data_IF_975498226909
#
_entry.id   IF_975498226909
#
_cell.length_a   1.000
_cell.length_b   1.000
_cell.length_c   1.000
_cell.angle_alpha   90.00
_cell.angle_beta   90.00
_cell.angle_gamma   90.00
#
_symmetry.space_group_name_H-M   'P 1'
#
loop_
_entity.id
_entity.type
_entity.pdbx_description
1 polymer ?
#
# COMPACT_ATOMS: atom_id res chain seq x y z
N UNK A 1 -14.27 15.37 16.37
CA UNK A 1 -13.54 16.29 15.50
C UNK A 1 -14.58 16.72 14.00
N UNK A 2 -14.38 17.68 13.19
CA UNK A 2 -14.11 17.98 12.13
C UNK A 2 -12.92 17.68 11.25
N UNK A 3 -12.27 16.84 10.61
CA UNK A 3 -11.20 16.26 10.12
C UNK A 3 -11.18 16.63 8.38
N UNK A 4 -10.47 17.24 8.09
CA UNK A 4 -10.49 17.75 6.55
C UNK A 4 -9.41 16.88 6.22
N UNK A 5 -9.60 16.04 4.92
CA UNK A 5 -8.35 15.49 4.11
C UNK A 5 -8.03 16.60 2.50
N UNK A 6 -7.24 16.56 2.53
CA UNK A 6 -6.52 17.18 0.77
C UNK A 6 -6.13 16.23 0.25
N UNK A 7 -6.42 15.78 -0.87
CA UNK A 7 -5.65 14.61 -1.81
C UNK A 7 -5.57 15.26 -3.31
N UNK A 8 -4.63 14.76 -3.81
CA UNK A 8 -4.69 14.71 -5.48
C UNK A 8 -5.73 14.03 -6.29
N UNK A 9 -5.85 12.59 -5.09
CA UNK A 9 -6.80 11.67 -5.74
C UNK A 9 -7.39 11.13 -4.92
N UNK A 10 -8.41 10.57 -5.36
CA UNK A 10 -9.95 10.25 -4.73
C UNK A 10 -10.54 9.19 -5.77
N UNK A 11 -10.97 7.82 -5.27
CA UNK A 11 -12.16 7.24 -6.07
C UNK A 11 -12.72 7.89 -6.70
N UNK A 12 -13.54 7.93 -7.62
CA UNK A 12 -13.10 6.79 -8.91
C UNK A 12 -11.78 6.72 -9.51
N UNK A 13 -10.77 8.09 -9.55
CA UNK A 13 -9.21 7.72 -9.26
C UNK A 13 -8.66 6.68 -8.71
N UNK A 14 -7.86 6.07 -10.28
CA UNK A 14 -7.25 5.56 -9.74
C UNK A 14 -5.83 5.67 -9.01
N UNK A 15 -5.08 5.30 -8.03
CA UNK A 15 -4.00 5.29 -7.09
C UNK A 15 -4.37 5.02 -5.59
N UNK A 16 -2.93 5.07 -5.17
CA UNK A 16 -2.66 4.35 -3.94
C UNK A 16 -2.84 5.07 -2.81
N UNK A 17 -3.07 6.13 -3.14
CA UNK A 17 -2.97 7.98 -1.91
C UNK A 17 -4.39 7.59 -1.85
N UNK A 18 -5.21 7.89 -3.13
CA UNK A 18 -6.42 7.94 -3.18
C UNK A 18 -7.27 7.07 -1.86
N UNK A 19 -6.88 5.38 -2.60
CA UNK A 19 -7.19 4.23 -2.18
C UNK A 19 -7.52 4.13 -0.42
N UNK A 20 -5.79 4.67 0.01
CA UNK A 20 -5.62 4.91 1.45
C UNK A 20 -6.47 5.97 2.40
N UNK A 21 -6.55 7.04 1.42
CA UNK A 21 -7.43 8.27 1.74
C UNK A 21 -8.67 8.05 2.22
N UNK A 22 -9.27 6.66 1.43
CA UNK A 22 -10.67 6.68 1.18
C UNK A 22 -11.06 5.91 2.56
N UNK A 23 -10.18 4.73 2.65
CA UNK A 23 -10.24 3.68 3.70
C UNK A 23 -10.02 4.02 5.25
N UNK A 24 -8.89 5.20 5.77
CA UNK A 24 -8.55 5.78 6.61
C UNK A 24 -10.27 6.92 6.77
N UNK A 25 -10.03 7.52 6.02
CA UNK A 25 -12.05 8.48 5.92
C UNK A 25 -12.87 7.88 6.70
N UNK A 26 -13.57 6.24 5.95
CA UNK A 26 -14.48 5.59 6.15
C UNK A 26 -14.23 5.56 7.61
N UNK A 27 -13.24 4.65 8.15
CA UNK A 27 -12.73 4.20 9.42
C UNK A 27 -12.89 5.29 10.41
N UNK A 28 -12.79 6.49 10.07
CA UNK A 28 -12.79 7.69 11.03
C UNK A 28 -14.00 8.31 11.48
N UNK A 29 -15.04 7.90 10.08
CA UNK A 29 -16.42 8.48 9.93
C UNK A 29 -16.84 7.26 10.85
N UNK A 30 -16.75 5.97 11.10
CA UNK A 30 -17.20 4.78 11.72
C UNK A 30 -16.93 5.16 13.35
N UNK A 31 -15.88 5.62 13.29
CA UNK A 31 -15.19 6.47 14.79
C UNK A 31 -16.04 7.04 15.57
N UNK A 32 -17.17 7.70 14.75
CA UNK A 32 -17.92 8.90 14.90
C UNK A 32 -17.29 10.24 14.72
N UNK A 33 -16.40 10.58 13.63
CA UNK A 33 -15.85 12.05 13.27
C UNK A 33 -16.67 12.04 12.06
N UNK A 34 -16.81 13.60 11.59
CA UNK A 34 -17.21 14.15 10.67
C UNK A 34 -16.27 14.58 9.82
N UNK A 35 -16.22 14.37 8.43
CA UNK A 35 -15.05 13.92 7.75
C UNK A 35 -15.15 14.46 6.17
N UNK A 36 -14.65 14.93 5.87
CA UNK A 36 -14.35 16.12 4.55
C UNK A 36 -12.98 15.59 3.71
N UNK A 37 -13.21 15.43 2.69
CA UNK A 37 -12.18 15.23 1.29
C UNK A 37 -12.30 16.50 0.72
N UNK A 38 -11.50 16.99 0.17
CA UNK A 38 -10.85 18.33 -0.86
C UNK A 38 -9.93 17.82 -1.68
N UNK A 39 -10.09 17.09 -3.07
CA UNK A 39 -9.87 16.69 -4.02
C UNK A 39 -9.91 16.94 -5.20
N UNK A 40 -9.03 16.23 -6.40
CA UNK A 40 -9.77 16.85 -7.72
C UNK A 40 -10.63 16.18 -8.45
N UNK A 41 -11.42 17.14 -9.52
CA UNK A 41 -12.80 17.50 -10.26
C UNK A 41 -12.79 15.68 -10.78
N UNK A 42 -11.76 15.14 -11.58
CA UNK A 42 -12.22 13.75 -11.31
C UNK A 42 -12.24 12.70 -11.02
N UNK A 43 -12.53 13.17 -9.15
CA UNK A 43 -12.86 11.90 -8.53
C UNK A 43 -14.42 12.29 -7.75
N UNK A 44 -15.38 12.80 -8.90
CA UNK A 44 -16.65 13.14 -8.80
C UNK A 44 -17.69 11.62 -8.88
N UNK A 45 -17.90 11.19 -7.58
CA UNK A 45 -18.74 10.27 -7.69
C UNK A 45 -19.25 10.13 -6.47
N UNK A 46 -20.46 9.05 -5.99
CA UNK A 46 -21.20 8.81 -4.66
C UNK A 46 -20.24 8.28 -3.41
N UNK A 47 -19.82 8.83 -2.68
CA UNK A 47 -19.35 8.20 -1.59
C UNK A 47 -20.43 7.88 -0.05
N UNK A 48 -20.23 6.00 -0.15
CA UNK A 48 -21.35 5.89 0.75
C UNK A 48 -20.82 5.34 1.73
N UNK A 49 -20.06 5.95 2.10
CA UNK A 49 -19.17 5.62 3.39
C UNK A 49 -19.57 7.52 4.43
N UNK A 50 -20.39 7.88 4.31
CA UNK A 50 -20.76 8.68 5.29
C UNK A 50 -19.71 10.05 4.85
N UNK A 51 -18.58 10.21 4.03
CA UNK A 51 -17.33 10.89 4.02
C UNK A 51 -18.23 12.54 2.94
N UNK A 52 -17.81 13.66 3.12
CA UNK A 52 -18.62 14.22 2.49
C UNK A 52 -17.24 14.55 1.18
N UNK A 53 -17.14 14.58 0.55
CA UNK A 53 -16.35 14.61 -0.88
C UNK A 53 -16.63 16.53 -1.74
N UNK A 54 -15.58 16.80 -1.66
CA UNK A 54 -15.47 18.26 -2.51
C UNK A 54 -14.53 18.20 -3.59
N UNK A 55 -15.23 17.16 -4.53
CA UNK A 55 -14.33 16.96 -6.05
C UNK A 55 -14.29 18.05 -6.76
N UNK A 56 -13.63 19.21 -6.53
CA UNK A 56 -13.87 20.79 -7.36
C UNK A 56 -12.34 20.84 -7.82
N UNK A 57 -11.01 20.50 -6.99
CA UNK A 57 -9.95 21.75 -7.53
C UNK A 57 -9.88 20.64 -8.81
N UNK A 58 -9.90 21.62 -9.89
CA UNK A 58 -9.17 21.47 -11.33
C UNK A 58 -7.66 21.60 -11.53
N UNK A 59 -6.72 22.71 -11.18
CA UNK A 59 -5.33 22.12 -10.85
C UNK A 59 -4.63 22.95 -9.52
N UNK A 60 -3.68 22.40 -9.19
CA UNK A 60 -3.33 22.90 -7.61
C UNK A 60 -2.49 24.18 -8.07
N UNK A 61 -3.07 24.97 -8.55
CA UNK A 61 -2.29 26.20 -8.42
C UNK A 61 -2.61 27.08 -7.22
N UNK A 62 -2.59 28.63 -6.98
CA UNK A 62 -3.11 29.78 -6.53
C UNK A 62 -4.65 29.52 -6.00
N UNK A 63 -5.15 29.37 -6.90
CA UNK A 63 -6.82 29.20 -6.64
C UNK A 63 -7.02 28.08 -6.41
N UNK A 64 -6.41 26.72 -5.89
CA UNK A 64 -6.74 26.14 -4.96
C UNK A 64 -6.61 25.88 -3.67
N UNK A 65 -5.12 26.84 -3.76
CA UNK A 65 -4.85 27.32 -2.28
C UNK A 65 -6.46 28.01 -1.40
N UNK A 66 -6.53 29.24 -2.39
CA UNK A 66 -7.82 30.25 -1.99
C UNK A 66 -8.96 29.29 -1.51
N UNK A 67 -8.91 28.07 -2.06
CA UNK A 67 -10.36 27.33 -2.35
C UNK A 67 -10.31 26.09 -1.21
N UNK A 68 -9.03 26.08 -1.00
CA UNK A 68 -8.84 24.87 0.49
C UNK A 68 -9.05 25.89 1.77
N UNK A 69 -8.45 27.42 1.58
CA UNK A 69 -8.73 27.85 2.84
C UNK A 69 -10.37 27.82 2.97
N UNK A 70 -10.85 28.28 2.32
CA UNK A 70 -12.95 28.93 2.13
C UNK A 70 -13.24 27.45 2.31
N UNK A 71 -12.88 26.31 1.86
CA UNK A 71 -13.59 25.00 2.32
C UNK A 71 -13.59 24.71 3.36
N UNK A 72 -12.06 25.21 4.50
CA UNK A 72 -11.83 24.43 5.49
C UNK A 72 -12.80 25.61 6.52
N UNK A 73 -12.63 26.62 5.96
CA UNK A 73 -13.49 27.55 7.04
C UNK A 73 -15.37 27.53 6.88
N UNK A 74 -15.55 26.75 5.54
CA UNK A 74 -17.03 27.01 5.56
C UNK A 74 -17.72 25.52 6.75
N UNK A 75 -16.35 24.39 6.43
CA UNK A 75 -16.90 23.44 7.27
C UNK A 75 -16.29 23.22 8.24
N UNK A 76 -15.71 24.45 9.42
CA UNK A 76 -15.31 24.50 10.92
C UNK A 76 -14.59 23.66 11.02
N UNK A 77 -13.75 23.40 9.86
CA UNK A 77 -12.54 22.10 10.33
C UNK A 77 -11.98 22.45 11.18
N UNK A 78 -11.53 21.60 12.37
CA UNK A 78 -10.71 21.47 13.52
C UNK A 78 -9.00 21.00 12.87
N UNK A 79 -9.08 19.96 12.28
CA UNK A 79 -7.82 19.39 11.57
C UNK A 79 -8.02 19.45 10.36
N UNK A 80 -6.70 19.45 9.49
CA UNK A 80 -6.72 19.66 8.24
C UNK A 80 -5.52 18.51 8.02
N UNK A 81 -5.29 17.30 7.22
CA UNK A 81 -4.50 16.41 6.97
C UNK A 81 -3.78 16.83 5.18
N UNK A 82 -2.88 16.80 4.80
CA UNK A 82 -2.40 16.99 3.78
C UNK A 82 -1.94 15.48 3.46
N UNK A 83 -2.65 14.52 2.84
CA UNK A 83 -2.08 13.36 1.96
C UNK A 83 -1.15 13.30 0.73
N UNK A 84 0.43 13.17 1.29
CA UNK A 84 1.08 13.94 0.10
C UNK A 84 1.79 12.31 -0.22
N UNK A 85 2.04 12.76 -1.71
CA UNK A 85 2.78 11.96 -2.60
C UNK A 85 2.95 12.70 -3.48
N UNK A 86 4.04 12.96 -3.96
CA UNK A 86 4.20 13.82 -5.31
C UNK A 86 3.17 13.82 -6.90
N UNK A 87 3.40 12.27 -6.89
CA UNK A 87 2.76 11.93 -8.22
C UNK A 87 1.04 12.00 -8.32
N UNK A 88 0.63 12.08 -6.95
CA UNK A 88 -0.95 12.33 -7.07
C UNK A 88 -1.15 13.46 -7.79
N UNK A 89 -0.44 14.60 -6.86
CA UNK A 89 -0.59 16.07 -7.57
C UNK A 89 -0.93 16.35 -8.60
N UNK A 90 -0.43 15.10 -9.61
CA UNK A 90 0.19 15.41 -10.57
C UNK A 90 1.87 15.76 -11.08
N UNK A 91 1.95 15.52 -12.12
CA UNK A 91 3.65 15.99 -12.96
C UNK A 91 4.22 17.24 -12.16
N UNK A 92 3.55 17.99 -12.01
CA UNK A 92 3.77 19.63 -11.65
C UNK A 92 2.88 20.29 -10.57
N UNK A 93 3.26 20.23 -9.23
CA UNK A 93 2.56 20.88 -8.35
C UNK A 93 3.32 21.79 -7.32
N UNK A 94 4.12 22.37 -7.51
CA UNK A 94 5.21 23.05 -6.41
C UNK A 94 4.21 23.85 -5.52
N UNK A 95 2.88 24.37 -5.45
CA UNK A 95 2.53 25.24 -4.71
C UNK A 95 1.76 24.13 -3.43
N UNK A 96 1.04 23.11 -3.71
CA UNK A 96 0.85 22.32 -2.76
C UNK A 96 2.09 22.27 -1.74
N UNK A 97 3.07 22.30 -1.74
CA UNK A 97 4.41 22.59 -0.37
C UNK A 97 3.62 23.95 0.32
N UNK A 98 2.65 24.87 -0.49
CA UNK A 98 2.45 25.66 0.50
C UNK A 98 0.92 25.55 1.46
N UNK A 99 0.35 24.49 1.06
CA UNK A 99 -1.19 24.52 1.69
C UNK A 99 -0.78 24.69 3.34
N UNK A 100 0.08 23.97 4.23
CA UNK A 100 0.20 24.14 5.54
C UNK A 100 0.44 25.34 5.97
N UNK A 101 1.37 26.43 5.65
CA UNK A 101 1.45 27.54 5.30
C UNK A 101 0.10 28.57 5.27
N UNK A 102 -0.79 28.20 4.13
CA UNK A 102 -1.51 28.97 4.13
C UNK A 102 -3.08 28.39 4.69
N UNK A 103 -2.59 27.52 5.51
CA UNK A 103 -3.89 26.80 5.94
C UNK A 103 -3.17 27.08 7.71
N UNK A 104 -2.60 28.08 8.07
CA UNK A 104 -1.69 28.20 9.38
C UNK A 104 -2.65 28.54 10.34
N UNK A 105 -4.53 28.94 10.40
CA UNK A 105 -5.31 29.39 11.24
C UNK A 105 -6.29 27.59 11.26
N UNK A 106 -5.54 26.76 10.97
CA UNK A 106 -5.97 25.57 11.11
C UNK A 106 -4.67 24.41 11.86
N UNK A 107 -5.34 23.23 12.59
CA UNK A 107 -4.12 22.09 13.18
C UNK A 107 -3.68 21.56 11.57
N UNK A 108 -2.71 21.67 11.16
CA UNK A 108 -2.31 20.96 9.94
C UNK A 108 -1.32 19.80 9.88
N UNK A 109 -1.86 18.85 9.49
CA UNK A 109 -0.83 17.65 9.48
C UNK A 109 -0.49 17.32 8.21
N UNK A 110 0.86 16.96 7.93
CA UNK A 110 1.13 16.37 6.59
C UNK A 110 1.45 14.65 6.54
N UNK A 111 0.39 13.86 5.99
CA UNK A 111 1.02 12.77 6.39
C UNK A 111 1.75 12.18 4.59
N UNK A 112 2.91 11.58 4.52
CA UNK A 112 3.81 11.58 3.72
C UNK A 112 3.56 10.30 3.29
N UNK A 113 3.42 9.84 2.11
CA UNK A 113 2.66 8.30 1.95
C UNK A 113 4.84 7.59 1.28
N UNK A 114 5.16 8.81 0.29
CA UNK A 114 7.05 8.19 0.25
C UNK A 114 7.69 9.91 0.78
N UNK A 115 8.49 9.93 0.85
CA UNK A 115 9.89 10.65 0.63
C UNK A 115 11.08 11.00 -0.77
N UNK A 116 10.53 10.07 -1.81
CA UNK A 116 11.05 9.78 -2.80
C UNK A 116 11.07 10.93 -3.64
N UNK A 117 12.13 11.47 -4.36
CA UNK A 117 12.09 12.68 -4.83
C UNK A 117 11.53 12.13 -6.53
N UNK A 118 10.51 12.65 -6.98
CA UNK A 118 10.36 12.48 -8.53
C UNK A 118 11.23 12.40 -9.49
N UNK A 119 11.47 11.68 -10.40
CA UNK A 119 12.35 11.37 -11.25
C UNK A 119 12.77 12.69 -12.18
N UNK A 120 11.28 13.42 -12.22
CA UNK A 120 11.46 14.02 -13.47
C UNK A 120 12.36 15.35 -13.51
N UNK A 121 13.50 15.97 -12.84
CA UNK A 121 14.40 16.52 -12.88
C UNK A 121 15.87 15.71 -11.55
N UNK A 122 16.46 14.95 -12.30
CA UNK A 122 17.54 14.31 -11.39
C UNK A 122 18.37 15.33 -10.59
N UNK A 123 18.97 16.26 -11.25
CA UNK A 123 19.83 17.58 -10.95
C UNK A 123 19.24 18.35 -9.84
N UNK A 124 18.32 18.80 -10.05
CA UNK A 124 17.35 19.48 -8.72
C UNK A 124 17.01 18.49 -7.61
N UNK A 125 17.24 17.33 -7.20
CA UNK A 125 17.03 16.37 -5.92
C UNK A 125 17.35 17.09 -4.98
N UNK A 126 18.45 18.00 -4.82
CA UNK A 126 18.78 18.65 -3.09
C UNK A 126 17.52 19.99 -3.12
N UNK A 127 17.19 20.42 -4.07
CA UNK A 127 15.99 21.47 -4.07
C UNK A 127 14.50 20.72 -4.00
N UNK A 128 14.37 19.60 -3.84
CA UNK A 128 13.03 18.77 -4.32
C UNK A 128 13.13 18.72 -2.39
N UNK A 129 14.37 17.84 -1.84
CA UNK A 129 14.27 17.69 -0.43
C UNK A 129 14.20 18.76 0.70
N UNK A 130 14.81 19.46 0.07
CA UNK A 130 14.13 21.03 0.78
C UNK A 130 13.31 21.32 0.82
N UNK A 131 12.66 21.46 -0.16
CA UNK A 131 11.35 21.97 -0.45
C UNK A 131 10.01 20.49 -0.07
N UNK A 132 10.53 19.47 0.25
CA UNK A 132 9.73 18.16 1.73
C UNK A 132 10.30 18.66 2.58
N UNK A 133 10.73 18.94 3.33
CA UNK A 133 11.34 19.20 4.54
C UNK A 133 10.79 20.82 4.85
N UNK A 134 10.23 21.68 3.92
CA UNK A 134 9.80 22.71 3.93
C UNK A 134 8.22 22.49 4.40
N UNK A 135 7.37 21.89 3.81
CA UNK A 135 6.33 21.07 3.70
C UNK A 135 6.67 20.53 5.19
N UNK A 136 7.02 19.80 5.90
CA UNK A 136 7.10 19.27 6.72
C UNK A 136 7.17 19.79 7.98
N UNK A 137 8.29 21.09 8.02
CA UNK A 137 8.37 21.61 9.18
C UNK A 137 7.31 23.01 9.16
N UNK A 138 6.32 23.45 8.44
CA UNK A 138 5.19 24.28 7.82
C UNK A 138 4.19 23.49 8.37
N UNK A 139 3.83 22.56 8.55
CA UNK A 139 2.69 21.61 9.40
C UNK A 139 2.65 21.17 10.93
N UNK A 140 1.96 21.70 11.54
CA UNK A 140 2.03 21.00 13.14
C UNK A 140 2.36 20.00 13.43
N UNK A 141 2.27 19.06 12.81
CA UNK A 141 2.42 17.46 12.94
C UNK A 141 2.89 16.72 11.46
N UNK A 142 3.56 15.74 11.63
CA UNK A 142 3.70 14.96 10.62
C UNK A 142 3.76 13.41 10.64
N UNK A 143 2.78 12.95 9.56
CA UNK A 143 2.75 11.25 9.59
C UNK A 143 3.61 10.74 8.52
N UNK A 144 4.32 9.27 9.11
CA UNK A 144 4.82 9.13 7.87
C UNK A 144 4.35 7.51 7.67
N UNK A 145 4.34 6.75 6.82
CA UNK A 145 4.17 5.84 6.44
C UNK A 145 4.53 4.47 6.49
N UNK A 146 6.27 4.47 6.89
CA UNK A 146 6.86 3.66 6.88
C UNK A 146 8.30 3.88 8.08
N UNK A 147 9.11 2.91 8.64
CA UNK A 147 10.36 2.91 9.56
C UNK A 147 11.58 3.77 8.32
N UNK A 148 11.80 4.07 7.34
CA UNK A 148 12.37 4.45 6.32
C UNK A 148 12.73 5.95 6.38
N UNK A 149 11.55 6.36 6.33
CA UNK A 149 11.11 8.46 5.85
C UNK A 149 10.84 8.71 7.58
N UNK A 150 10.50 8.02 8.50
CA UNK A 150 10.45 8.06 9.77
C UNK A 150 12.21 8.45 10.19
N UNK A 151 12.53 7.07 10.22
CA UNK A 151 14.30 7.68 10.37
C UNK A 151 15.12 8.69 9.84
N UNK A 152 14.29 8.85 8.43
CA UNK A 152 15.47 9.97 7.71
C UNK A 152 14.58 11.55 8.15
N UNK A 153 13.56 11.53 8.62
CA UNK A 153 13.02 12.85 8.50
C UNK A 153 13.58 13.15 10.53
N UNK A 154 13.22 12.22 11.16
CA UNK A 154 13.90 12.32 12.81
C UNK A 154 15.64 12.73 12.80
N UNK A 155 16.32 12.40 12.07
CA UNK A 155 17.88 13.36 11.36
C UNK A 155 17.64 15.02 11.42
N UNK A 156 16.29 15.09 11.02
CA UNK A 156 16.20 16.92 10.34
C UNK A 156 15.71 17.38 11.71
N UNK A 157 16.39 18.85 11.81
CA UNK A 157 15.77 19.59 12.51
C UNK A 157 14.94 20.29 12.43
N UNK A 158 14.23 21.31 13.29
CA UNK A 158 13.02 21.81 13.74
C UNK A 158 12.07 20.81 12.92
N UNK A 159 11.99 19.86 12.88
CA UNK A 159 10.58 19.25 13.41
C UNK A 159 9.82 19.20 13.95
N UNK A 160 8.30 19.18 12.95
CA UNK A 160 7.09 19.51 14.50
C UNK A 160 6.88 17.84 15.07
N UNK A 161 6.49 17.80 15.67
CA UNK A 161 5.76 16.40 16.02
C UNK A 161 5.58 15.44 15.09
N UNK A 162 6.25 14.20 15.19
CA UNK A 162 6.40 13.18 14.17
C UNK A 162 5.46 11.74 14.21
N UNK A 163 5.17 11.67 13.71
CA UNK A 163 4.44 9.60 14.13
C UNK A 163 4.32 8.97 12.84
N UNK A 164 4.68 7.55 12.87
CA UNK A 164 5.11 6.31 12.34
C UNK A 164 3.47 5.92 12.39
N UNK A 165 2.35 6.02 11.37
CA UNK A 165 1.19 5.09 11.57
C UNK A 165 1.10 4.51 10.06
N UNK A 166 1.05 3.37 9.78
CA UNK A 166 1.54 2.37 8.51
C UNK A 166 0.59 2.88 7.55
N UNK A 167 0.56 1.70 6.83
CA UNK A 167 -1.06 1.80 6.13
C UNK A 167 -1.60 0.81 6.35
N UNK A 168 -2.53 0.40 6.04
CA UNK A 168 -3.78 -0.71 6.02
C UNK A 168 -3.83 -1.84 4.74
N UNK A 169 -4.68 -2.67 4.67
CA UNK A 169 -5.18 -3.46 3.18
C UNK A 169 -6.31 -2.74 2.83
N UNK A 170 -5.68 -2.42 1.34
CA UNK A 170 -7.07 -1.91 0.38
C UNK A 170 -7.94 -3.25 0.02
N UNK A 171 -7.57 -4.25 0.62
CA UNK A 171 -8.38 -5.82 -0.44
C UNK A 171 -8.49 -6.39 1.52
N UNK A 172 -10.00 -6.25 1.97
CA UNK A 172 -10.45 -7.09 2.94
C UNK A 172 -10.44 -8.60 2.81
N UNK A 173 -10.34 -8.99 3.60
CA UNK A 173 -10.52 -10.86 3.55
C UNK A 173 -12.27 -10.62 3.71
N UNK A 174 -12.57 -10.17 2.50
CA UNK A 174 -13.84 -10.79 2.32
C UNK A 174 -14.58 -10.92 0.74
N UNK A 175 -14.20 -12.66 0.61
CA UNK A 175 -14.63 -13.09 -0.08
C UNK A 175 -16.47 -13.35 -0.57
N UNK A 176 -16.55 -13.79 -1.72
CA UNK A 176 -18.27 -13.98 -1.66
C UNK A 176 -18.34 -14.93 -0.80
N UNK A 177 -20.16 -15.03 -0.39
CA UNK A 177 -21.09 -15.68 0.33
C UNK A 177 -20.63 -16.99 0.70
N UNK A 178 -21.03 -16.97 -0.74
CA UNK A 178 -19.91 -18.76 -1.48
C UNK A 178 -19.05 -19.08 -1.70
N UNK A 179 -17.82 -19.21 -1.05
CA UNK A 179 -16.97 -18.81 -1.48
C UNK A 179 -16.24 -20.49 -0.99
N UNK A 180 -15.86 -21.42 -1.51
CA UNK A 180 -14.92 -22.52 -1.72
C UNK A 180 -14.37 -22.63 -2.16
N UNK A 181 -12.57 -22.59 -1.22
CA UNK A 181 -11.33 -22.95 -1.70
C UNK A 181 -11.44 -24.00 -3.00
N UNK A 182 -12.09 -25.35 -2.68
CA UNK A 182 -12.14 -26.14 -3.90
C UNK A 182 -12.39 -25.72 -4.71
N UNK A 183 -13.54 -24.78 -4.89
CA UNK A 183 -14.23 -23.96 -6.55
C UNK A 183 -13.23 -23.70 -7.20
N UNK A 184 -12.88 -22.34 -6.64
CA UNK A 184 -11.83 -21.38 -7.28
C UNK A 184 -10.74 -22.28 -7.58
N UNK A 185 -10.16 -23.47 -6.90
CA UNK A 185 -8.71 -24.12 -7.49
C UNK A 185 -9.25 -24.76 -9.17
N UNK A 186 -10.12 -25.81 -8.65
CA UNK A 186 -11.11 -26.16 -9.63
C UNK A 186 -11.16 -25.20 -11.13
N UNK A 187 -11.89 -24.14 -10.93
CA UNK A 187 -11.90 -23.01 -11.63
C UNK A 187 -10.65 -22.88 -12.43
N UNK A 188 -9.38 -22.69 -11.65
CA UNK A 188 -8.36 -22.42 -11.91
C UNK A 188 -7.57 -23.57 -13.01
N UNK A 189 -7.90 -24.98 -12.84
CA UNK A 189 -7.71 -26.36 -13.42
C UNK A 189 -6.32 -26.49 -12.79
N UNK A 190 -6.55 -26.31 -11.08
CA UNK A 190 -5.81 -26.95 -10.40
C UNK A 190 -5.88 -28.01 -9.39
N UNK A 191 -5.07 -29.48 -9.74
CA UNK A 191 -5.65 -30.17 -8.77
C UNK A 191 -5.91 -30.05 -7.26
N UNK A 192 -6.49 -30.48 -6.89
CA UNK A 192 -6.36 -30.40 -4.96
C UNK A 192 -5.34 -30.42 -4.58
N UNK A 193 -4.76 -31.98 -4.98
CA UNK A 193 -3.27 -32.18 -4.02
C UNK A 193 -2.15 -31.20 -4.40
N UNK A 194 -2.30 -30.61 -5.47
CA UNK A 194 -1.39 -29.74 -5.98
C UNK A 194 -1.05 -28.37 -4.94
N UNK A 195 0.15 -27.52 -4.91
CA UNK A 195 0.56 -26.82 -4.20
C UNK A 195 -0.06 -25.58 -4.90
N UNK A 196 -0.56 -24.90 -4.41
CA UNK A 196 -0.82 -23.88 -5.17
C UNK A 196 -0.40 -22.17 -4.27
N UNK A 197 0.69 -21.73 -5.21
CA UNK A 197 1.71 -20.64 -4.85
C UNK A 197 0.82 -19.37 -5.76
N UNK A 198 0.39 -18.26 -4.64
CA UNK A 198 0.01 -17.08 -5.71
C UNK A 198 1.46 -15.78 -5.65
N UNK A 199 0.73 -14.91 -6.40
CA UNK A 199 1.72 -14.21 -6.49
C UNK A 199 0.43 -12.71 -6.54
N UNK A 200 0.28 -11.19 -6.05
CA UNK A 200 -0.55 -10.41 -5.95
C UNK A 200 0.02 -9.19 -6.34
N UNK A 201 -0.95 -8.75 -7.31
CA UNK A 201 -0.31 -7.44 -8.00
C UNK A 201 0.29 -6.94 -9.68
N UNK A 202 0.21 -5.87 -9.71
CA UNK A 202 0.82 -5.63 -11.06
C UNK A 202 2.18 -6.04 -11.54
N UNK A 203 2.40 -6.60 -12.40
CA UNK A 203 3.68 -6.85 -13.18
C UNK A 203 4.94 -6.01 -13.08
N UNK A 204 5.44 -5.57 -12.38
CA UNK A 204 6.76 -4.78 -12.42
C UNK A 204 8.44 -4.87 -11.73
N UNK A 205 9.49 -4.57 -12.42
CA UNK A 205 10.83 -5.15 -11.95
C UNK A 205 10.73 -5.20 -10.55
N UNK A 206 10.63 -4.32 -9.88
CA UNK A 206 10.42 -4.33 -7.95
C UNK A 206 9.89 -5.34 -7.21
N UNK A 207 8.84 -6.02 -8.37
CA UNK A 207 8.06 -7.00 -7.23
C UNK A 207 8.86 -8.35 -7.82
N UNK A 208 10.22 -8.92 -8.57
CA UNK A 208 10.46 -9.81 -8.50
C UNK A 208 10.16 -11.30 -9.33
N UNK A 209 8.96 -10.94 -10.09
CA UNK A 209 8.35 -11.94 -10.65
C UNK A 209 9.30 -12.68 -11.53
N UNK A 210 9.78 -12.20 -12.32
CA UNK A 210 11.22 -13.24 -13.21
C UNK A 210 12.12 -13.75 -11.79
N UNK A 211 12.25 -13.19 -10.71
CA UNK A 211 12.60 -14.21 -9.47
C UNK A 211 11.71 -15.58 -9.47
N UNK A 212 10.45 -15.18 -8.82
CA UNK A 212 9.48 -16.09 -8.75
C UNK A 212 9.49 -17.00 -9.38
N UNK A 213 9.39 -16.79 -10.86
CA UNK A 213 9.07 -17.96 -12.11
C UNK A 213 10.37 -18.76 -11.60
N UNK A 214 11.85 -18.52 -11.56
CA UNK A 214 13.30 -19.13 -11.43
C UNK A 214 12.79 -19.86 -10.63
N UNK A 215 12.25 -19.07 -9.01
CA UNK A 215 12.39 -19.78 -7.66
C UNK A 215 11.12 -21.39 -7.79
N UNK A 216 9.71 -21.23 -8.87
CA UNK A 216 8.73 -21.91 -8.76
C UNK A 216 9.24 -22.62 -9.60
N UNK A 217 10.44 -22.69 -10.84
CA UNK A 217 10.51 -23.91 -12.05
C UNK A 217 12.09 -24.68 -10.83
N UNK A 218 12.57 -24.08 -10.39
CA UNK A 218 13.25 -24.41 -9.06
C UNK A 218 12.76 -25.34 -8.08
N UNK A 219 11.62 -25.60 -7.82
CA UNK A 219 10.59 -26.31 -6.73
C UNK A 219 9.65 -27.53 -7.61
N UNK A 220 9.95 -27.04 -8.78
CA UNK A 220 9.47 -28.08 -9.79
C UNK A 220 10.54 -29.54 -9.93
N UNK A 221 11.85 -28.72 -10.35
CA UNK A 221 12.52 -29.51 -10.59
C UNK A 221 12.91 -30.74 -9.22
N UNK A 222 12.47 -30.08 -8.12
CA UNK A 222 12.81 -30.80 -6.91
C UNK A 222 11.65 -31.60 -6.31
N UNK A 223 10.74 -32.11 -7.44
CA UNK A 223 9.48 -32.83 -7.05
C UNK A 223 8.41 -31.86 -6.04
N UNK A 224 8.44 -30.78 -6.28
CA UNK A 224 7.01 -29.97 -5.83
C UNK A 224 6.44 -30.61 -6.94
N UNK A 225 4.83 -31.19 -6.62
CA UNK A 225 4.05 -30.66 -7.44
C UNK A 225 3.30 -29.16 -7.50
N UNK A 226 3.38 -28.18 -8.27
CA UNK A 226 3.51 -26.76 -7.63
C UNK A 226 2.55 -25.88 -9.30
N UNK A 227 1.84 -25.01 -8.73
CA UNK A 227 1.02 -24.11 -9.73
C UNK A 227 1.23 -22.80 -9.41
N UNK A 228 1.05 -22.16 -9.87
CA UNK A 228 1.12 -20.17 -9.91
C UNK A 228 0.33 -19.84 -10.07
N UNK A 229 -0.43 -19.02 -9.29
CA UNK A 229 -1.78 -17.78 -10.19
C UNK A 229 -1.09 -16.59 -9.50
N UNK A 230 -1.01 -15.87 -10.72
CA UNK A 230 -0.72 -14.34 -10.69
C UNK A 230 -1.82 -13.92 -10.88
N UNK A 231 -2.10 -13.29 -9.40
CA UNK A 231 -3.76 -12.33 -9.23
C UNK A 231 -3.35 -10.85 -9.51
N UNK A 232 -4.12 -10.45 -10.23
CA UNK A 232 -4.33 -8.95 -10.84
C UNK A 232 -3.93 -9.01 -12.31
N UNK A 233 -3.82 -7.60 -12.58
CA UNK A 233 -3.73 -6.91 -14.16
C UNK A 233 -2.25 -7.03 -14.42
N UNK A 234 -2.04 -6.85 -16.25
CA UNK A 234 -0.26 -7.33 -15.93
C UNK A 234 0.14 -6.56 -16.23
N UNK A 235 -0.46 -4.82 -16.49
CA UNK A 235 0.31 -3.52 -15.93
C UNK A 235 -1.03 -2.73 -14.93
N UNK A 236 -0.30 -1.93 -14.10
CA UNK A 236 -0.77 -0.51 -14.15
C UNK A 236 -0.46 0.59 -15.49
N UNK A 237 -1.59 1.38 -15.36
CA UNK A 237 -2.36 2.60 -16.56
C UNK A 237 -1.56 3.62 -16.94
N UNK A 238 0.08 3.53 -15.78
CA UNK A 238 0.44 4.64 -15.80
C UNK A 238 2.11 4.53 -16.61
N UNK A 239 2.66 3.27 -16.59
CA UNK A 239 4.23 3.13 -16.80
C UNK A 239 4.03 2.49 -17.89
N UNK A 240 4.75 2.76 -19.30
CA UNK A 240 5.32 2.28 -20.65
C UNK A 240 6.47 0.58 -20.12
N UNK A 241 7.07 0.99 -19.21
CA UNK A 241 8.43 0.04 -18.91
C UNK A 241 7.52 -1.02 -18.56
N UNK A 242 6.62 -0.67 -17.67
CA UNK A 242 5.63 -2.24 -17.29
C UNK A 242 5.56 -2.85 -18.46
N UNK A 243 4.93 -2.33 -19.49
CA UNK A 243 4.26 -3.15 -20.70
C UNK A 243 5.86 -4.20 -21.18
N UNK A 244 7.01 -3.54 -21.56
CA UNK A 244 8.26 -4.53 -21.78
C UNK A 244 8.56 -5.30 -20.74
N UNK A 245 8.08 -5.18 -19.45
CA UNK A 245 8.61 -5.86 -18.16
C UNK A 245 7.27 -7.40 -18.32
N UNK A 246 6.05 -6.90 -18.39
CA UNK A 246 5.20 -8.11 -19.17
C UNK A 246 5.44 -8.88 -19.52
N UNK A 247 6.03 -8.70 -20.96
CA UNK A 247 6.10 -9.21 -22.40
C UNK A 247 7.58 -10.35 -21.92
N UNK A 248 8.28 -9.29 -21.22
CA UNK A 248 10.02 -10.54 -20.96
C UNK A 248 9.08 -11.72 -19.73
N UNK A 249 8.30 -11.35 -18.92
CA UNK A 249 7.61 -12.32 -18.18
C UNK A 249 7.15 -13.62 -18.74
N UNK A 250 6.32 -12.89 -20.01
CA UNK A 250 5.50 -14.01 -20.70
C UNK A 250 6.64 -15.03 -21.98
N UNK A 251 8.05 -14.22 -22.00
CA UNK A 251 8.67 -14.90 -22.58
C UNK A 251 9.64 -16.31 -21.52
N UNK A 252 9.68 -15.61 -20.48
CA UNK A 252 10.71 -16.39 -19.12
C UNK A 252 9.30 -17.47 -19.06
N UNK A 253 8.04 -17.10 -19.00
CA UNK A 253 7.49 -18.43 -18.42
C UNK A 253 7.54 -19.31 -19.58
N UNK A 254 7.50 -19.41 -21.17
CA UNK A 254 7.69 -20.19 -21.95
C UNK A 254 9.18 -21.09 -22.05
N UNK A 255 10.13 -20.03 -22.21
CA UNK A 255 11.37 -20.23 -22.16
C UNK A 255 11.95 -21.36 -20.59
N UNK A 256 10.99 -20.88 -19.29
CA UNK A 256 11.29 -22.25 -18.28
C UNK A 256 10.14 -23.65 -18.17
N UNK A 257 9.61 -23.39 -19.79
CA UNK A 257 8.52 -24.52 -19.92
C UNK A 257 7.01 -24.55 -18.69
N UNK A 258 6.83 -23.37 -18.41
CA UNK A 258 6.14 -23.22 -16.97
C UNK A 258 4.72 -22.91 -17.77
N UNK A 259 4.34 -23.16 -19.12
CA UNK A 259 2.93 -22.26 -19.74
C UNK A 259 1.88 -23.08 -18.77
N UNK A 260 2.29 -24.36 -18.69
CA UNK A 260 1.06 -25.64 -17.89
C UNK A 260 0.71 -25.56 -16.65
N UNK A 261 1.69 -24.45 -16.01
CA UNK A 261 1.60 -24.18 -14.45
C UNK A 261 1.77 -23.15 -13.80
N UNK A 262 1.18 -21.92 -14.90
CA UNK A 262 0.97 -20.91 -14.65
C UNK A 262 -0.50 -20.33 -14.85
N UNK A 263 -1.08 -19.94 -13.84
CA UNK A 263 -2.63 -19.48 -13.98
C UNK A 263 -2.82 -17.66 -13.72
N UNK A 264 -3.49 -16.67 -14.71
CA UNK A 264 -3.34 -15.49 -14.29
C UNK A 264 -4.73 -15.18 -14.36
N UNK A 265 -4.86 -13.88 -13.22
CA UNK A 265 -6.77 -13.88 -13.29
C UNK A 265 -7.05 -12.51 -14.51
N UNK A 266 -5.57 -11.82 -14.69
CA UNK A 266 -6.31 -10.93 -14.63
C UNK A 266 -6.71 -9.73 -14.09
N UNK A 267 -6.87 -8.33 -14.34
CA UNK A 267 -8.03 -7.65 -13.56
C UNK A 267 -9.39 -8.14 -13.01
N UNK A 268 -9.43 -8.44 -11.71
CA UNK A 268 -10.47 -8.79 -11.09
C UNK A 268 -10.65 -7.88 -9.76
N UNK A 269 -12.38 -7.67 -9.15
CA UNK A 269 -12.51 -7.17 -8.31
C UNK A 269 -12.38 -7.50 -6.91
N UNK A 270 -11.87 -7.01 -5.84
CA UNK A 270 -11.62 -6.96 -4.76
C UNK A 270 -11.90 -8.33 -3.83
N UNK A 271 -13.36 -8.81 -3.87
CA UNK A 271 -14.14 -10.13 -3.36
C UNK A 271 -13.45 -11.39 -3.99
N UNK A 272 -13.05 -10.69 -5.73
CA UNK A 272 -12.03 -12.35 -6.36
C UNK A 272 -10.59 -12.19 -5.73
N UNK A 273 -10.36 -10.79 -5.57
CA UNK A 273 -9.04 -11.07 -5.51
C UNK A 273 -8.75 -11.68 -3.78
N UNK A 274 -9.72 -11.32 -3.04
CA UNK A 274 -9.33 -12.06 -1.67
C UNK A 274 -9.93 -13.98 -1.96
N UNK A 275 -10.92 -14.44 -2.62
CA UNK A 275 -10.98 -15.40 -2.74
C UNK A 275 -9.97 -16.32 -3.28
N UNK A 276 -8.68 -15.64 -4.64
CA UNK A 276 -8.06 -16.29 -4.88
C UNK A 276 -6.75 -16.60 -3.76
N UNK A 277 -6.51 -15.09 -2.64
CA UNK A 277 -5.74 -15.45 -2.12
C UNK A 277 -6.17 -16.36 -1.00
N UNK A 278 -6.99 -16.99 -0.24
CA UNK A 278 -7.62 -17.28 0.16
C UNK A 278 -7.63 -18.99 -0.47
N UNK A 279 -7.38 -19.31 -1.55
CA UNK A 279 -7.05 -20.52 -2.32
C UNK A 279 -5.90 -20.42 -2.18
N UNK A 280 -5.37 -20.06 -2.17
CA UNK A 280 -3.55 -20.57 -2.27
C UNK A 280 -3.24 -21.19 -1.11
N UNK A 281 -2.26 -21.83 -1.03
CA UNK A 281 -1.59 -22.36 -0.15
C UNK A 281 -0.26 -21.69 0.59
N UNK A 282 0.49 -20.87 -0.11
CA UNK A 282 1.11 -19.67 0.18
C UNK A 282 1.08 -18.64 -0.85
N UNK A 283 1.78 -17.35 -0.47
CA UNK A 283 1.84 -16.35 -1.54
C UNK A 283 3.16 -15.85 -1.33
N UNK A 284 4.12 -16.11 -2.68
CA UNK A 284 5.30 -15.89 -2.46
C UNK A 284 5.19 -13.63 -3.08
N UNK A 285 6.16 -13.76 -2.56
CA UNK A 285 6.17 -11.87 -2.30
C UNK A 285 7.26 -11.18 -2.98
N UNK A 286 8.74 -11.75 -3.82
CA UNK A 286 10.07 -11.46 -3.76
C UNK A 286 10.76 -10.33 -3.71
N UNK A 287 10.37 -9.30 -3.80
CA UNK A 287 10.37 -8.11 -3.64
C UNK A 287 12.30 -7.82 -4.20
N UNK A 288 12.31 -6.91 -5.08
CA UNK A 288 14.07 -7.11 -5.54
C UNK A 288 14.83 -5.96 -4.80
N UNK A 289 14.08 -5.36 -3.71
CA UNK A 289 14.48 -4.20 -2.79
C UNK A 289 14.24 -4.54 -1.74
N UNK A 290 13.79 -5.64 -1.12
CA UNK A 290 12.96 -6.37 0.39
C UNK A 290 11.60 -5.93 0.21
N UNK A 291 11.05 -6.39 1.15
CA UNK A 291 9.60 -6.22 2.07
C UNK A 291 9.36 -4.92 2.42
N UNK A 292 8.25 -4.10 2.81
CA UNK A 292 7.84 -3.35 3.42
C UNK A 292 6.75 -3.64 3.80
N UNK A 293 6.36 -2.45 4.92
CA UNK A 293 4.64 -2.37 5.24
C UNK A 293 3.84 -1.58 3.97
N UNK A 294 4.98 -0.55 2.81
CA UNK A 294 4.43 -0.22 1.97
C UNK A 294 3.75 -0.61 0.80
N UNK A 295 4.20 -1.72 1.13
CA UNK A 295 3.54 -3.34 -0.25
C UNK A 295 2.52 -3.81 -0.21
N UNK A 296 1.33 -3.00 -0.66
CA UNK A 296 -0.12 -3.25 -0.70
C UNK A 296 -0.40 -4.79 -0.80
N UNK A 297 0.30 -5.05 -1.99
CA UNK A 297 0.48 -6.94 -1.89
C UNK A 297 0.37 -7.93 -0.81
N UNK A 298 1.94 -7.34 0.54
CA UNK A 298 1.91 -7.59 1.20
C UNK A 298 1.03 -7.41 2.56
N UNK A 299 0.37 -6.45 2.34
CA UNK A 299 -0.31 -6.18 3.46
C UNK A 299 -1.99 -7.03 3.29
N UNK A 300 -1.74 -6.79 1.96
CA UNK A 300 -3.34 -7.93 1.70
C UNK A 300 -2.92 -9.29 2.14
N UNK A 301 -1.68 -9.99 1.78
CA UNK A 301 -1.34 -11.53 1.91
C UNK A 301 -1.40 -11.95 3.87
N UNK A 302 -0.81 -10.34 4.33
CA UNK A 302 -1.07 -10.51 5.78
C UNK A 302 -2.38 -10.44 6.55
N UNK A 303 -3.20 -9.67 5.55
CA UNK A 303 -5.01 -9.60 5.99
C UNK A 303 -5.83 -10.34 5.55
N UNK A 304 -5.22 -11.43 5.11
CA UNK A 304 -5.90 -12.71 4.81
C UNK A 304 -5.02 -13.84 5.59
N UNK A 305 -4.06 -13.54 6.25
CA UNK A 305 -3.19 -14.62 6.66
C UNK A 305 -2.70 -15.81 5.92
N UNK A 306 -2.71 -15.49 4.75
CA UNK A 306 -1.62 -16.33 3.83
C UNK A 306 -0.14 -16.70 4.25
N UNK A 307 0.16 -18.08 4.03
CA UNK A 307 1.47 -18.28 4.83
C UNK A 307 2.29 -16.97 3.73
N UNK A 308 2.93 -16.23 3.96
CA UNK A 308 4.27 -15.66 3.00
C UNK A 308 5.41 -15.99 3.00
N UNK A 309 5.78 -15.84 1.61
CA UNK A 309 7.09 -16.05 1.43
C UNK A 309 7.82 -14.82 0.87
N UNK A 310 8.72 -13.86 1.47
CA UNK A 310 9.33 -12.70 1.31
C UNK A 310 10.89 -12.57 1.26
N UNK A 311 11.05 -11.22 0.60
CA UNK A 311 12.44 -10.53 0.34
C UNK A 311 12.46 -10.05 1.48
N UNK A 312 14.14 -10.69 2.51
CA UNK A 312 14.74 -9.59 3.32
C UNK A 312 14.25 -8.54 3.60
N UNK A 313 14.24 -7.61 4.39
CA UNK A 313 13.59 -6.18 4.27
C UNK A 313 15.07 -5.38 4.27
N UNK A 314 15.30 -4.61 3.30
CA UNK A 314 16.41 -3.90 3.28
C UNK A 314 16.87 -3.22 4.30
N UNK A 315 15.51 -2.54 4.71
CA UNK A 315 15.99 -1.99 6.42
C UNK A 315 15.26 -3.18 7.76
N UNK A 316 15.77 -3.01 8.47
CA UNK A 316 15.18 -3.65 9.60
C UNK A 316 13.76 -3.67 10.34
N UNK A 317 13.03 -4.60 9.90
CA UNK A 317 11.26 -4.16 10.54
C UNK A 317 11.18 -5.56 11.59
N UNK A 318 11.11 -5.00 12.98
CA UNK A 318 11.17 -5.60 14.12
C UNK A 318 10.17 -6.59 14.05
N UNK A 319 9.12 -6.16 13.83
CA UNK A 319 7.44 -7.10 13.56
C UNK A 319 8.15 -8.26 12.82
N UNK A 320 8.57 -8.32 11.94
CA UNK A 320 8.58 -9.56 10.80
C UNK A 320 9.97 -10.90 11.25
N UNK A 321 9.02 -11.97 11.90
CA UNK A 321 10.14 -12.87 12.12
C UNK A 321 9.97 -14.13 11.36
N UNK A 322 11.69 -14.16 10.71
CA UNK A 322 11.38 -15.58 10.09
C UNK A 322 10.88 -16.78 10.15
N UNK A 323 10.40 -17.92 9.71
CA UNK A 323 9.51 -18.84 10.09
C UNK A 323 8.90 -18.98 11.23
N UNK A 324 8.28 -17.66 11.46
CA UNK A 324 7.21 -17.51 12.55
C UNK A 324 5.90 -16.95 11.91
N UNK A 325 6.28 -15.61 11.50
CA UNK A 325 4.99 -14.84 10.99
C UNK A 325 5.18 -14.62 9.22
N UNK A 326 6.65 -14.72 9.08
CA UNK A 326 6.80 -14.80 7.53
C UNK A 326 8.04 -15.78 7.17
N UNK A 327 8.19 -16.72 6.10
CA UNK A 327 9.20 -16.75 5.48
C UNK A 327 10.17 -15.92 5.00
N UNK A 328 11.22 -15.31 5.35
CA UNK A 328 11.86 -14.50 4.69
C UNK A 328 13.34 -15.23 3.92
N UNK A 329 13.61 -14.84 2.43
CA UNK A 329 14.78 -14.92 1.73
C UNK A 329 15.37 -13.92 1.38
N UNK A 330 16.68 -14.72 0.84
CA UNK A 330 17.16 -13.33 0.24
C UNK A 330 16.35 -12.63 -0.86
N UNK A 331 16.81 -11.29 -1.33
CA UNK A 331 16.45 -11.03 -2.25
C UNK A 331 16.95 -11.22 -3.72
N UNK A 332 15.92 -11.14 -5.35
CA UNK A 332 16.77 -12.00 -6.28
C UNK A 332 18.00 -13.26 -6.49
N UNK A 333 17.22 -14.23 -5.32
CA UNK A 333 18.22 -15.56 -5.16
C UNK A 333 16.56 -16.15 -5.70
N UNK A 334 16.41 -16.90 -6.86
CA UNK A 334 15.41 -17.66 -7.21
C UNK A 334 15.64 -19.42 -6.35
N UNK A 335 17.06 -19.78 -6.17
CA UNK A 335 17.48 -20.97 -5.66
C UNK A 335 16.49 -21.03 -4.39
N UNK A 336 16.96 -19.99 -3.11
CA UNK A 336 16.82 -19.63 -2.25
C UNK A 336 15.22 -19.59 -1.72
N UNK A 337 14.16 -18.68 -3.19
CA UNK A 337 13.20 -18.98 -3.13
C UNK A 337 12.48 -20.52 -3.51
N UNK A 338 13.03 -21.45 -4.22
CA UNK A 338 12.81 -22.23 -4.64
C UNK A 338 12.55 -23.58 -3.36
N UNK A 339 13.49 -23.53 -2.59
CA UNK A 339 13.88 -24.27 -1.69
C UNK A 339 13.08 -23.34 -0.48
N UNK A 340 12.39 -22.76 -0.15
CA UNK A 340 11.38 -21.94 0.58
C UNK A 340 10.51 -22.90 0.54
N UNK A 341 9.89 -22.53 -1.18
CA UNK A 341 8.31 -23.15 -1.63
C UNK A 341 8.40 -24.40 -1.55
N UNK A 342 9.59 -25.33 -1.36
CA UNK A 342 9.74 -27.17 -1.30
C UNK A 342 9.71 -27.08 0.12
N UNK A 343 10.13 -26.42 1.25
CA UNK A 343 10.06 -26.13 2.66
C UNK A 343 8.42 -25.95 3.20
N UNK A 344 7.67 -25.38 2.66
CA UNK A 344 6.60 -24.99 2.99
C UNK A 344 5.76 -25.95 2.36
N UNK A 345 5.79 -26.30 0.77
CA UNK A 345 5.15 -27.37 1.02
C UNK A 345 4.82 -28.80 1.20
N UNK A 346 6.06 -29.51 1.77
CA UNK A 346 6.44 -29.99 2.74
C UNK A 346 6.02 -30.40 4.23
N UNK A 347 5.88 -29.38 4.67
CA UNK A 347 5.58 -29.06 6.32
C UNK A 347 4.42 -27.79 6.59
N UNK A 348 2.81 -28.70 6.32
CA UNK A 348 1.54 -28.17 6.33
C UNK A 348 1.54 -27.01 7.97
N UNK A 349 2.28 -28.04 9.02
CA UNK A 349 2.42 -27.47 10.33
C UNK A 349 3.16 -26.03 10.30
N UNK A 350 4.16 -25.46 9.76
CA UNK A 350 4.30 -24.63 9.23
C UNK A 350 3.56 -23.29 8.30
N UNK A 351 3.28 -24.06 7.96
CA UNK A 351 2.17 -22.95 6.64
C UNK A 351 0.86 -22.97 8.02
N UNK A 352 0.82 -23.63 8.67
CA UNK A 352 -0.60 -22.97 9.52
C UNK A 352 -0.08 -21.89 10.45
N UNK A 353 1.07 -22.24 11.17
CA UNK A 353 2.08 -21.16 12.24
C UNK A 353 1.91 -19.99 11.67
N UNK A 354 2.48 -19.90 9.89
CA UNK A 354 2.77 -18.50 9.40
C UNK A 354 1.88 -17.72 9.18
N UNK A 355 0.43 -18.80 9.28
CA UNK A 355 -0.60 -17.86 8.55
C UNK A 355 -1.52 -17.66 9.68
N UNK A 356 -1.34 -18.19 11.46
CA UNK A 356 -1.74 -17.73 12.26
C UNK A 356 -1.27 -16.25 12.88
N UNK A 357 -0.01 -16.35 12.71
CA UNK A 357 0.61 -15.10 13.29
C UNK A 357 0.80 -14.03 12.28
N UNK A 358 0.91 -14.45 11.09
CA UNK A 358 0.44 -13.56 9.90
C UNK A 358 -0.71 -12.78 10.59
N UNK A 359 -2.06 -13.55 10.33
CA UNK A 359 -3.21 -12.86 11.32
C UNK A 359 -2.97 -11.70 12.59
N UNK A 360 -2.16 -12.45 13.63
CA UNK A 360 -1.66 -11.61 14.57
C UNK A 360 -1.32 -10.43 14.10
N UNK A 361 -0.52 -10.44 13.23
CA UNK A 361 0.67 -9.30 13.37
C UNK A 361 -0.70 -8.01 12.27
N UNK A 362 -1.33 -9.12 11.25
CA UNK A 362 -2.34 -8.07 10.62
C UNK A 362 -3.23 -7.30 11.09
N UNK A 363 -3.55 -7.62 12.82
CA UNK A 363 -4.28 -6.80 13.37
C UNK A 363 -4.05 -5.41 13.97
N UNK A 364 -2.46 -5.26 13.56
CA UNK A 364 -1.81 -4.01 14.00
C UNK A 364 -2.13 -2.96 12.72
N UNK A 365 -2.45 -3.53 11.17
CA UNK A 365 -2.65 -2.56 10.63
C UNK A 365 -4.15 -2.42 9.79
N UNK A 366 -5.54 -2.82 10.86
CA UNK A 366 -6.45 -2.81 10.58
C UNK A 366 -6.78 -1.30 10.51
N UNK A 367 -7.82 -0.98 9.46
CA UNK A 367 -8.24 0.69 9.38
C UNK A 367 -9.23 1.24 10.89
N UNK A 368 -9.67 0.30 11.24
CA UNK A 368 -9.78 0.90 12.80
C UNK A 368 -8.67 1.32 13.74
N UNK A 369 -7.39 0.44 13.55
CA UNK A 369 -6.77 0.61 14.68
C UNK A 369 -5.32 2.16 13.84
N UNK A 370 -5.51 2.11 12.83
CA UNK A 370 -4.68 3.11 11.83
C UNK A 370 -5.57 4.46 11.99
N UNK A 371 -6.93 4.12 11.47
CA UNK A 371 -8.19 5.57 12.21
C UNK A 371 -7.91 5.54 14.04
N UNK A 372 -7.80 5.18 14.57
CA UNK A 372 -7.79 5.47 16.18
C UNK A 372 -6.38 6.15 16.16
N UNK A 373 -4.70 5.67 15.71
CA UNK A 373 -3.67 6.48 15.73
C UNK A 373 -3.66 7.22 15.25
N UNK A 374 -4.06 7.75 14.19
CA UNK A 374 -4.78 8.97 13.65
C UNK A 374 -5.33 10.34 14.30
N UNK A 375 -6.58 9.58 14.77
CA UNK A 375 -7.06 10.73 15.60
C UNK A 375 -6.53 11.00 16.82
N UNK A 376 -6.35 9.93 17.27
CA UNK A 376 -4.70 10.08 18.81
C UNK A 376 -4.06 11.17 18.53
N UNK A 377 -3.53 10.93 17.53
CA UNK A 377 -2.14 12.06 16.79
C UNK A 377 -3.02 13.82 16.49
N UNK A 378 -4.20 13.61 15.87
CA UNK A 378 -4.73 14.99 15.52
C UNK A 378 -5.29 15.35 17.14
N UNK A 379 -6.09 14.71 18.16
CA UNK A 379 -5.86 15.45 19.36
C UNK A 379 -4.61 16.10 20.32
N UNK A 380 -3.84 15.00 19.93
CA UNK A 380 -2.32 16.01 20.55
C UNK A 380 -2.05 17.02 19.71
N UNK A 381 -1.98 17.13 18.70
CA UNK A 381 -1.59 18.53 17.66
C UNK A 381 -2.68 19.76 18.46
N UNK A 382 -4.00 18.91 18.27
CA UNK A 382 -5.21 20.54 18.88
C UNK A 382 -4.75 20.72 20.30
N UNK A 383 -4.24 19.79 21.26
CA UNK A 383 -4.07 20.22 22.59
C UNK A 383 -2.49 21.05 22.65
N UNK A 384 -1.97 20.87 21.80
CA UNK A 384 -0.27 21.53 21.85
C UNK A 384 -0.38 23.02 21.57
N UNK A 385 -1.76 23.20 20.32
CA UNK A 385 -1.86 23.83 19.68
C UNK A 385 -3.04 25.27 20.76
N UNK A 386 -3.76 24.80 21.40
CA UNK A 386 -4.45 25.47 22.03
C UNK A 386 -3.48 25.52 23.41
N UNK A 387 -2.25 25.27 23.95
CA UNK A 387 -1.18 25.55 24.80
C UNK A 387 -0.78 26.98 24.41
N UNK A 388 -0.70 26.91 23.40
CA UNK A 388 0.53 27.88 22.73
C UNK A 388 -0.15 28.94 22.09
N UNK A 389 -1.53 29.83 22.76
CA UNK A 389 -2.58 30.71 22.29
C UNK A 389 -2.80 31.13 23.67
#
# INVERSE_FOLDING_TARGET
MRIGFITGEYPPMEGGVGAFTHELAAALVALGHEVYVLTHWRAKGNDETGVQVAAEVRDWNWAALLQAQRWARRHRLEVINLQYEAAAFGKVAPLVHLLPSRLSDFATVTTFHDLLVPYLFPKAGGLRYRALLNLARTARGVIVTNVQDEQQLAKERGMPPLRRIPIGSNIAPAPLPDFDRAAVRAALGIPESSVLVGYFGFLNASKGAACLLRGVARALQSGVDAYLVLIGGRTGTSDPSNVHYAESIDALISQLSLSERVRRTGFVESAAVSAYLLACDMLALPYTDGVSFRRGSFMAGLAHGCPIITSTPAVPLPELHHGDNVYLVPPEQPEALGEAIRTLADAPQLRARLSQNACQLAEQFTWTRIAQRTADFFLEILTESAEQL
#
